data_IF_267427482181
#
_entry.id   IF_267427482181
#
_cell.length_a   1.000
_cell.length_b   1.000
_cell.length_c   1.000
_cell.angle_alpha   90.00
_cell.angle_beta   90.00
_cell.angle_gamma   90.00
#
_symmetry.space_group_name_H-M   'P 1'
#
loop_
_entity.id
_entity.type
_entity.pdbx_description
1 polymer ?
#
# COMPACT_ATOMS: atom_id res chain seq x y z
N UNK A 1 10.65 25.29 4.75
CA UNK A 1 9.47 24.97 5.58
C UNK A 1 9.45 23.10 5.61
N UNK A 2 10.22 22.91 6.46
CA UNK A 2 10.67 21.30 6.38
C UNK A 2 9.59 20.38 7.32
N UNK A 3 8.50 20.34 6.61
CA UNK A 3 6.85 19.78 7.39
C UNK A 3 6.35 18.45 7.44
N UNK A 4 8.15 17.67 7.73
CA UNK A 4 7.93 16.12 7.35
C UNK A 4 7.90 14.72 8.24
N UNK A 5 7.78 15.15 9.38
CA UNK A 5 8.14 13.83 10.27
C UNK A 5 7.29 13.68 11.73
N UNK A 6 6.35 14.14 12.00
CA UNK A 6 5.40 13.93 12.29
C UNK A 6 4.52 13.11 12.52
N UNK A 7 3.78 12.10 12.93
CA UNK A 7 2.94 11.19 12.99
C UNK A 7 1.58 11.43 13.89
N UNK A 8 1.54 12.64 14.38
CA UNK A 8 0.76 13.72 14.81
C UNK A 8 0.12 14.66 13.70
N UNK A 9 -1.23 14.72 13.64
CA UNK A 9 -2.06 15.64 13.01
C UNK A 9 -1.53 16.93 13.32
N UNK A 10 -1.68 17.70 11.92
CA UNK A 10 -1.11 19.26 11.87
C UNK A 10 -1.77 20.48 12.90
N UNK A 11 -3.17 20.17 12.63
CA UNK A 11 -4.64 20.57 12.88
C UNK A 11 -5.40 20.39 13.86
N UNK A 12 -4.43 19.43 14.55
CA UNK A 12 -5.43 19.22 16.06
C UNK A 12 -6.14 18.02 16.38
N UNK A 13 -6.17 16.81 16.68
CA UNK A 13 -7.44 15.72 16.79
C UNK A 13 -8.62 16.21 16.25
N UNK A 14 -9.09 15.57 15.27
CA UNK A 14 -10.27 15.90 14.10
C UNK A 14 -11.16 15.67 15.25
N UNK A 15 -12.19 16.83 15.26
CA UNK A 15 -13.42 16.48 16.05
C UNK A 15 -14.61 15.40 15.69
N UNK A 16 -14.79 14.78 16.50
CA UNK A 16 -15.85 13.96 16.28
C UNK A 16 -17.17 14.30 15.26
N UNK A 17 -17.99 15.51 15.44
CA UNK A 17 -18.75 15.70 14.08
C UNK A 17 -17.84 15.43 13.08
N UNK A 18 -16.45 15.90 12.67
CA UNK A 18 -16.01 16.28 10.97
C UNK A 18 -15.61 14.17 11.19
N UNK A 19 -15.24 13.65 11.89
CA UNK A 19 -15.06 12.46 11.48
C UNK A 19 -16.43 11.42 10.87
N UNK A 20 -17.33 12.09 11.89
CA UNK A 20 -18.66 11.25 11.43
C UNK A 20 -18.75 11.24 9.85
N UNK A 21 -18.75 12.91 9.85
CA UNK A 21 -19.25 13.58 8.03
C UNK A 21 -18.83 12.61 7.06
N UNK A 22 -17.05 12.12 7.65
CA UNK A 22 -16.03 11.41 6.61
C UNK A 22 -16.64 9.61 6.43
N UNK A 23 -16.96 9.54 7.62
CA UNK A 23 -16.88 7.72 8.16
C UNK A 23 -17.21 7.07 6.68
N UNK A 24 -18.63 7.66 6.45
CA UNK A 24 -19.45 6.69 5.49
C UNK A 24 -18.57 6.70 4.07
N UNK A 25 -17.87 7.72 3.36
CA UNK A 25 -17.16 7.81 2.84
C UNK A 25 -15.53 6.81 2.79
N UNK A 26 -15.31 6.93 3.85
CA UNK A 26 -14.07 5.90 4.16
C UNK A 26 -14.32 4.62 4.53
N UNK A 27 -15.38 4.27 5.03
CA UNK A 27 -16.30 2.70 4.84
C UNK A 27 -15.95 2.12 3.48
N UNK A 28 -16.77 2.87 2.69
CA UNK A 28 -17.07 2.91 1.39
C UNK A 28 -15.66 2.47 0.67
N UNK A 29 -14.78 3.05 0.66
CA UNK A 29 -13.62 3.35 -0.51
C UNK A 29 -12.40 2.33 0.08
N UNK A 30 -12.22 2.51 1.59
CA UNK A 30 -11.35 1.09 2.11
C UNK A 30 -11.74 -0.29 1.97
N UNK A 31 -13.12 -0.22 1.97
CA UNK A 31 -14.21 -1.83 1.28
C UNK A 31 -13.15 -1.48 -0.65
N UNK A 32 -13.71 -1.12 -1.18
CA UNK A 32 -13.29 -1.16 -2.37
C UNK A 32 -11.78 -1.46 -2.55
N UNK A 33 -10.72 -0.75 -1.60
CA UNK A 33 -9.92 -1.19 -1.49
C UNK A 33 -9.64 -2.75 -1.47
N UNK A 34 -9.92 -3.08 -0.35
CA UNK A 34 -10.03 -4.59 0.13
C UNK A 34 -10.02 -5.49 -1.15
N UNK A 35 -11.62 -5.63 -1.52
CA UNK A 35 -12.01 -6.23 -2.44
C UNK A 35 -10.52 -5.86 -3.82
N UNK A 36 -9.93 -5.17 -4.09
CA UNK A 36 -8.73 -5.00 -5.07
C UNK A 36 -7.77 -5.51 -4.67
N UNK A 37 -7.46 -5.81 -3.21
CA UNK A 37 -6.29 -6.67 -3.42
C UNK A 37 -6.01 -7.77 -3.78
N UNK A 38 -7.85 -8.97 -4.09
CA UNK A 38 -7.97 -10.05 -4.15
C UNK A 38 -7.53 -10.16 -5.96
N UNK A 39 -7.67 -9.50 -6.81
CA UNK A 39 -7.09 -9.67 -7.61
C UNK A 39 -6.16 -8.83 -8.37
N UNK A 40 -5.37 -8.21 -7.56
CA UNK A 40 -3.75 -7.49 -7.64
C UNK A 40 -2.94 -8.85 -7.05
N UNK A 41 -3.21 -9.38 -6.02
CA UNK A 41 -2.15 -10.88 -5.98
C UNK A 41 -2.67 -12.14 -6.80
N UNK A 42 -3.98 -12.33 -7.56
CA UNK A 42 -4.16 -13.03 -8.54
C UNK A 42 -3.00 -13.04 -9.82
N UNK A 43 -3.46 -11.59 -9.96
CA UNK A 43 -2.30 -10.97 -11.51
C UNK A 43 -1.47 -10.95 -11.48
N UNK A 44 -0.63 -11.27 -9.71
CA UNK A 44 0.53 -11.09 -9.36
C UNK A 44 1.23 -12.12 -9.98
N UNK A 45 -0.04 -13.80 -9.50
CA UNK A 45 0.82 -15.03 -9.57
C UNK A 45 0.55 -15.27 -11.09
N UNK A 46 -0.24 -14.98 -11.78
CA UNK A 46 -0.74 -14.90 -12.95
C UNK A 46 0.87 -14.87 -13.91
N UNK A 47 1.21 -13.56 -13.64
CA UNK A 47 2.50 -12.10 -14.41
C UNK A 47 3.85 -13.23 -13.72
N UNK A 48 4.55 -14.56 -13.67
CA UNK A 48 5.45 -15.23 -12.97
C UNK A 48 6.19 -15.41 -14.21
N UNK A 49 7.19 -15.47 -14.15
CA UNK A 49 8.25 -16.04 -15.73
C UNK A 49 7.80 -17.35 -15.78
N UNK A 50 7.63 -18.06 -14.62
CA UNK A 50 7.33 -19.22 -15.20
C UNK A 50 5.77 -19.80 -15.69
N UNK A 51 4.80 -18.79 -15.69
CA UNK A 51 3.56 -19.35 -16.38
C UNK A 51 3.81 -18.45 -17.99
N UNK A 52 4.95 -17.67 -18.02
CA UNK A 52 5.49 -17.23 -19.59
C UNK A 52 5.88 -18.37 -20.26
N UNK A 53 6.67 -19.05 -19.69
CA UNK A 53 7.33 -20.49 -20.56
C UNK A 53 6.05 -21.77 -20.04
N UNK A 54 5.06 -21.46 -19.74
CA UNK A 54 3.78 -22.74 -19.75
C UNK A 54 2.57 -22.27 -20.64
N UNK A 55 2.12 -20.67 -20.48
CA UNK A 55 1.13 -20.11 -20.83
C UNK A 55 1.32 -19.07 -20.89
N UNK A 56 1.84 -18.20 -22.23
CA UNK A 56 2.26 -17.29 -22.52
C UNK A 56 0.44 -16.18 -22.36
N UNK A 57 -0.28 -17.04 -22.80
CA UNK A 57 -1.68 -15.73 -22.69
C UNK A 57 -2.01 -15.36 -21.12
N UNK A 58 -1.70 -16.41 -20.12
CA UNK A 58 -2.32 -16.08 -19.24
C UNK A 58 -1.73 -15.38 -18.42
N UNK A 59 -0.34 -15.38 -18.55
CA UNK A 59 0.81 -14.45 -18.51
C UNK A 59 0.57 -12.74 -19.06
N UNK A 60 0.37 -12.32 -20.19
CA UNK A 60 -0.60 -11.37 -20.42
C UNK A 60 -1.51 -10.92 -20.00
N UNK A 61 -2.64 -11.71 -19.89
CA UNK A 61 -3.91 -11.29 -19.36
C UNK A 61 -3.50 -10.97 -17.53
N UNK A 62 -2.65 -11.83 -16.71
CA UNK A 62 -2.32 -11.42 -15.62
C UNK A 62 -1.81 -9.52 -15.37
N UNK A 63 -0.36 -10.02 -16.39
CA UNK A 63 0.37 -8.47 -16.44
C UNK A 63 -0.63 -6.97 -16.56
N UNK A 64 -1.65 -7.11 -17.94
CA UNK A 64 -3.13 -6.28 -18.06
C UNK A 64 -3.62 -6.07 -16.73
N UNK A 65 -3.78 -7.21 -15.92
CA UNK A 65 -4.59 -7.34 -15.10
C UNK A 65 -3.96 -6.56 -13.85
N UNK A 66 -3.00 -6.81 -13.90
CA UNK A 66 -1.88 -5.93 -12.22
C UNK A 66 -1.85 -4.76 -12.14
N UNK A 67 -1.81 -4.55 -14.31
CA UNK A 67 -1.42 -3.16 -14.62
C UNK A 67 -2.91 -1.77 -14.01
N UNK A 68 -4.09 -2.31 -14.20
CA UNK A 68 -5.60 -2.04 -14.64
C UNK A 68 -5.33 -2.21 -13.12
N UNK A 69 -5.35 -3.19 -12.16
CA UNK A 69 -5.85 -3.07 -10.55
C UNK A 69 -4.52 -1.94 -10.17
N UNK A 70 -3.25 -1.50 -10.28
CA UNK A 70 -2.57 -1.07 -10.04
C UNK A 70 -2.95 0.91 -10.01
N UNK A 71 -3.66 1.12 -11.56
CA UNK A 71 -4.26 2.32 -11.28
C UNK A 71 -5.49 2.67 -11.11
N UNK A 72 -6.04 1.40 -10.60
CA UNK A 72 -7.38 1.67 -10.48
C UNK A 72 -7.29 1.94 -8.63
N UNK A 73 -5.96 1.20 -7.92
CA UNK A 73 -5.75 1.33 -6.73
C UNK A 73 -5.16 2.86 -6.66
N UNK A 74 -4.40 3.20 -7.50
CA UNK A 74 -4.21 4.60 -7.04
C UNK A 74 -5.37 5.88 -7.31
N UNK A 75 -6.12 5.69 -8.16
CA UNK A 75 -7.59 6.62 -8.20
C UNK A 75 -8.33 6.50 -6.68
N UNK A 76 -8.73 4.92 -6.17
CA UNK A 76 -9.41 5.00 -5.46
C UNK A 76 -8.54 5.97 -3.99
N UNK A 77 -7.14 5.55 -4.03
CA UNK A 77 -6.20 6.55 -2.94
C UNK A 77 -6.87 8.26 -3.21
N UNK A 78 -6.92 8.83 -4.80
CA UNK A 78 -7.03 10.02 -4.97
C UNK A 78 -8.98 10.36 -4.63
N UNK A 79 -9.34 9.42 -4.96
CA UNK A 79 -11.09 9.52 -4.39
C UNK A 79 -11.16 9.91 -2.63
N UNK A 80 -10.34 9.13 -2.13
CA UNK A 80 -10.19 9.30 -0.24
C UNK A 80 -9.11 10.52 -0.31
N UNK A 81 -8.74 11.47 -1.25
CA UNK A 81 -7.81 12.27 -1.50
C UNK A 81 -8.76 13.23 -0.71
N UNK A 82 -10.17 13.74 -1.47
CA UNK A 82 -10.79 14.62 -0.93
C UNK A 82 -11.65 14.88 0.43
N UNK A 83 -10.70 13.90 1.65
CA UNK A 83 -11.08 13.89 3.09
C UNK A 83 -9.67 14.16 3.44
N UNK A 84 -8.20 13.14 3.28
CA UNK A 84 -7.25 13.61 3.86
C UNK A 84 -6.50 13.27 2.90
N UNK A 85 -5.03 14.92 2.72
CA UNK A 85 -4.46 15.13 2.01
C UNK A 85 -3.45 14.18 1.46
N UNK A 86 -3.27 13.24 2.66
CA UNK A 86 -1.80 12.12 2.67
C UNK A 86 -2.40 11.15 1.87
N UNK A 87 -3.63 10.86 1.25
CA UNK A 87 -3.87 10.28 0.34
C UNK A 87 -3.39 10.31 -0.98
N UNK A 88 -4.02 11.72 -1.80
CA UNK A 88 -3.17 12.33 -2.64
C UNK A 88 -2.04 11.99 -3.04
N UNK A 89 -1.03 12.40 -1.91
CA UNK A 89 0.32 11.86 -2.17
C UNK A 89 0.39 10.52 -2.62
N UNK A 90 0.18 9.61 -1.54
CA UNK A 90 0.35 8.11 -2.42
C UNK A 90 -0.09 7.84 -3.35
N UNK A 91 -1.44 8.18 -3.84
CA UNK A 91 -2.38 8.08 -5.10
C UNK A 91 -1.51 8.53 -5.94
N UNK A 92 -1.23 9.67 -6.29
CA UNK A 92 -0.10 10.15 -7.09
C UNK A 92 0.86 9.55 -7.69
N UNK A 93 1.94 9.17 -6.40
CA UNK A 93 3.07 8.52 -6.65
C UNK A 93 2.88 6.86 -7.29
N UNK A 94 1.56 6.38 -6.73
CA UNK A 94 1.01 5.28 -7.33
C UNK A 94 1.03 5.26 -8.71
N UNK A 95 -0.04 6.24 -9.17
CA UNK A 95 -0.05 6.19 -10.39
C UNK A 95 1.12 6.47 -11.37
N UNK A 96 1.95 7.42 -11.09
CA UNK A 96 3.63 7.45 -11.68
C UNK A 96 4.49 6.22 -11.51
N UNK A 97 4.50 5.27 -10.29
CA UNK A 97 5.00 3.83 -10.21
C UNK A 97 4.40 3.07 -11.62
N UNK A 98 3.19 2.98 -11.45
CA UNK A 98 2.17 2.22 -12.70
C UNK A 98 2.90 3.18 -14.31
N UNK A 99 2.80 4.16 -14.31
CA UNK A 99 3.25 4.90 -15.90
C UNK A 99 4.32 4.48 -16.09
N UNK A 100 5.61 4.68 -14.85
CA UNK A 100 7.17 4.46 -15.17
C UNK A 100 6.65 2.95 -15.84
N UNK A 101 6.71 1.95 -14.71
CA UNK A 101 6.32 0.74 -15.04
C UNK A 101 5.79 0.07 -16.36
N UNK A 102 4.98 1.00 -17.20
CA UNK A 102 4.40 0.78 -18.40
C UNK A 102 5.45 1.51 -19.30
N UNK A 103 6.19 2.78 -18.73
CA UNK A 103 6.97 2.97 -20.01
C UNK A 103 7.77 1.84 -20.56
N UNK A 104 8.63 1.62 -19.15
CA UNK A 104 9.67 0.32 -18.86
C UNK A 104 9.39 -0.64 -19.86
N UNK A 105 8.23 -1.10 -19.52
CA UNK A 105 7.61 -2.36 -20.58
C UNK A 105 7.21 -2.38 -21.91
N UNK A 106 7.06 -1.00 -22.69
CA UNK A 106 6.80 -0.84 -23.99
C UNK A 106 8.48 -0.73 -23.97
N UNK A 107 9.78 -0.26 -24.04
CA UNK A 107 10.66 0.19 -24.69
C UNK A 107 11.60 -0.63 -24.17
N UNK A 108 11.13 -1.47 -23.56
CA UNK A 108 12.11 -3.11 -22.94
C UNK A 108 13.61 -2.73 -22.36
N UNK A 109 13.42 -1.58 -21.66
CA UNK A 109 14.24 -0.78 -20.88
C UNK A 109 14.28 -0.96 -19.39
N UNK A 110 15.04 -1.66 -18.47
CA UNK A 110 14.22 -1.58 -16.88
C UNK A 110 15.93 -2.02 -16.69
N UNK A 111 16.38 -0.48 -16.75
CA UNK A 111 18.09 -0.22 -16.18
C UNK A 111 18.18 -0.13 -14.53
N UNK A 112 19.22 -0.30 -13.83
CA UNK A 112 19.40 -0.37 -12.63
C UNK A 112 18.58 1.14 -11.98
N UNK A 113 19.24 2.27 -12.81
CA UNK A 113 18.59 3.81 -12.21
C UNK A 113 16.94 3.93 -11.98
N UNK A 114 16.58 3.21 -13.17
CA UNK A 114 15.01 3.15 -13.24
C UNK A 114 14.55 2.42 -12.21
N UNK A 115 14.79 1.26 -11.83
CA UNK A 115 14.22 0.47 -10.65
C UNK A 115 14.45 0.83 -9.33
N UNK A 116 15.81 1.65 -8.92
CA UNK A 116 15.95 2.53 -7.99
C UNK A 116 14.60 3.38 -8.11
N UNK A 117 14.87 4.00 -8.98
CA UNK A 117 13.82 5.37 -9.01
C UNK A 117 11.82 4.86 -8.51
N UNK A 118 11.81 3.68 -9.03
CA UNK A 118 10.98 2.88 -8.79
C UNK A 118 10.87 2.64 -7.05
N UNK A 119 11.32 2.42 -7.19
CA UNK A 119 11.37 1.60 -5.46
C UNK A 119 11.62 3.27 -4.20
N UNK A 120 12.00 4.01 -5.02
CA UNK A 120 11.81 5.21 -4.10
C UNK A 120 10.35 5.93 -4.27
N UNK A 121 10.02 5.81 -5.52
CA UNK A 121 8.69 6.48 -5.95
C UNK A 121 7.27 5.16 -5.04
N UNK A 122 7.83 4.15 -4.87
CA UNK A 122 7.02 3.14 -4.14
C UNK A 122 7.30 2.99 -2.82
N UNK A 123 8.27 3.64 -2.33
CA UNK A 123 8.36 3.59 -0.91
C UNK A 123 7.53 4.90 -0.07
N UNK A 124 7.88 5.87 -1.10
CA UNK A 124 6.93 7.15 -0.59
C UNK A 124 5.69 6.88 -1.04
N UNK A 125 4.85 6.54 -1.90
CA UNK A 125 3.60 6.22 -1.99
C UNK A 125 3.30 5.60 -0.91
N UNK A 126 4.04 4.24 -0.29
CA UNK A 126 3.20 3.71 0.54
C UNK A 126 3.39 4.61 2.08
N UNK A 127 4.79 4.96 2.44
CA UNK A 127 4.88 5.93 3.58
C UNK A 127 3.69 7.02 3.65
N UNK A 128 3.46 7.62 2.82
CA UNK A 128 1.52 7.92 3.08
C UNK A 128 0.73 7.64 2.89
N UNK A 129 0.44 6.18 2.19
CA UNK A 129 -0.55 5.77 2.78
C UNK A 129 -0.56 5.09 4.23
N UNK A 130 0.31 4.44 4.48
CA UNK A 130 0.51 3.70 6.05
C UNK A 130 0.20 5.01 7.23
N UNK A 131 0.95 6.07 6.63
CA UNK A 131 0.71 7.10 7.58
C UNK A 131 -0.66 7.77 7.78
N UNK A 132 -1.14 7.94 6.56
CA UNK A 132 -2.28 8.19 6.66
C UNK A 132 -3.72 7.60 7.20
N UNK A 133 -3.68 6.23 7.02
CA UNK A 133 -4.41 5.17 7.64
C UNK A 133 -4.45 5.55 9.21
N UNK A 134 -3.20 5.68 9.74
CA UNK A 134 -3.11 5.68 10.92
C UNK A 134 -3.26 6.98 11.29
N UNK A 135 -3.27 8.21 10.85
CA UNK A 135 -3.70 9.52 11.15
C UNK A 135 -5.35 9.70 11.08
N UNK A 136 -6.32 8.88 10.33
CA UNK A 136 -7.92 8.95 9.88
C UNK A 136 -8.10 8.33 11.38
N UNK A 137 -7.32 7.27 11.87
CA UNK A 137 -7.72 6.13 13.09
C UNK A 137 -7.79 7.03 14.55
N UNK A 138 -6.55 7.82 13.94
CA UNK A 138 -6.48 8.81 15.89
C UNK A 138 -7.23 9.45 16.55
N UNK A 139 -7.89 9.61 17.32
CA UNK A 139 -9.08 10.12 18.29
C UNK A 139 -10.06 9.42 18.08
N UNK A 140 -9.97 7.55 17.61
CA UNK A 140 -11.09 6.72 16.93
C UNK A 140 -10.59 5.55 17.88
N UNK A 141 -9.20 5.16 17.07
CA UNK A 141 -9.29 3.66 17.43
C UNK A 141 -7.81 3.81 17.50
N UNK A 142 -6.84 4.35 18.66
CA UNK A 142 -5.60 4.70 18.97
C UNK A 142 -5.00 3.69 18.51
N UNK A 143 -5.72 2.35 19.13
CA UNK A 143 -5.11 0.99 18.78
C UNK A 143 -4.69 0.40 17.90
N UNK A 144 -5.30 1.14 16.32
CA UNK A 144 -5.34 0.29 15.41
C UNK A 144 -4.12 1.60 14.64
N UNK A 145 -4.76 2.88 15.22
CA UNK A 145 -3.55 3.38 14.77
C UNK A 145 -2.03 3.53 15.46
N UNK A 146 -1.63 3.01 16.42
CA UNK A 146 -0.31 2.36 16.49
C UNK A 146 0.18 0.90 15.71
N UNK A 147 -0.78 0.25 15.37
CA UNK A 147 -0.75 -0.92 14.55
C UNK A 147 -0.09 -0.45 13.23
N UNK A 148 -1.03 0.38 12.62
CA UNK A 148 -0.26 0.96 11.22
C UNK A 148 1.14 1.68 11.28
N UNK A 149 1.41 2.02 12.30
CA UNK A 149 2.85 2.54 12.32
C UNK A 149 4.05 1.87 12.88
N UNK A 150 3.61 0.87 13.18
CA UNK A 150 4.16 -0.16 13.76
C UNK A 150 4.82 -1.60 12.55
N UNK A 151 3.70 -1.55 11.73
CA UNK A 151 3.39 -2.22 10.39
C UNK A 151 4.59 -1.59 9.48
N UNK A 152 4.41 -0.33 9.29
CA UNK A 152 5.64 0.18 8.76
C UNK A 152 6.75 0.74 8.74
N UNK A 153 7.15 -0.05 10.15
CA UNK A 153 8.72 -0.03 10.58
C UNK A 153 9.01 -1.52 10.14
N UNK A 154 8.28 -2.03 10.02
CA UNK A 154 8.45 -3.38 10.01
C UNK A 154 8.50 -3.92 8.45
N UNK A 155 7.85 -2.99 7.67
CA UNK A 155 7.52 -2.86 5.94
C UNK A 155 9.35 -2.37 5.80
N UNK A 156 9.56 -1.49 6.48
CA UNK A 156 10.93 -0.39 6.15
C UNK A 156 12.18 -1.80 6.55
N UNK A 157 12.08 -2.38 7.71
CA UNK A 157 13.14 -3.77 7.81
C UNK A 157 13.25 -4.31 6.66
N UNK A 158 11.87 -5.10 6.32
CA UNK A 158 11.70 -6.06 5.37
C UNK A 158 12.93 -5.29 4.38
N UNK A 159 12.45 -4.34 4.03
CA UNK A 159 13.04 -3.28 2.52
C UNK A 159 14.49 -3.54 2.83
N UNK A 160 15.50 -3.05 3.71
CA UNK A 160 16.41 -3.26 4.16
C UNK A 160 17.31 -4.26 3.99
N UNK A 161 16.53 -5.71 4.86
CA UNK A 161 17.04 -6.35 4.78
C UNK A 161 17.34 -7.22 2.97
N UNK A 162 16.13 -7.07 2.06
CA UNK A 162 16.30 -7.32 1.07
C UNK A 162 17.32 -6.57 0.08
N UNK A 163 17.48 -5.18 0.55
CA UNK A 163 18.80 -4.29 -0.09
C UNK A 163 20.32 -5.21 0.09
N UNK A 164 20.29 -5.58 1.84
CA UNK A 164 21.38 -6.36 2.03
C UNK A 164 21.62 -7.63 2.03
N UNK A 165 20.32 -8.52 1.41
CA UNK A 165 20.58 -9.62 0.70
C UNK A 165 21.80 -9.30 -0.63
N UNK A 166 21.53 -8.58 -1.49
CA UNK A 166 22.34 -8.16 -2.30
C UNK A 166 23.46 -8.31 -2.29
N UNK A 167 24.17 -7.61 -0.94
CA UNK A 167 25.74 -7.57 -0.69
C UNK A 167 25.96 -9.29 0.02
N UNK A 168 25.33 -9.58 0.18
CA UNK A 168 25.44 -11.46 1.23
C UNK A 168 25.44 -12.06 -0.19
N UNK A 169 24.87 -11.87 -1.10
CA UNK A 169 25.03 -12.62 -2.28
C UNK A 169 26.57 -12.60 -2.61
N UNK A 170 26.99 -11.70 -2.70
CA UNK A 170 28.74 -11.42 -3.13
C UNK A 170 29.17 -12.33 -2.19
N UNK A 171 28.99 -12.35 -0.87
CA UNK A 171 30.08 -13.33 -0.22
C UNK A 171 29.47 -14.44 -0.10
N UNK A 172 28.27 -14.95 -0.11
CA UNK A 172 28.04 -16.22 -0.05
C UNK A 172 26.65 -16.44 -1.33
N UNK A 173 26.36 -16.86 -1.96
CA UNK A 173 25.42 -16.98 -3.07
C UNK A 173 24.29 -18.01 -2.07
N UNK A 174 24.63 -19.11 -1.63
CA UNK A 174 23.49 -19.62 -0.94
C UNK A 174 23.00 -18.98 0.49
N UNK A 175 24.13 -18.34 1.16
CA UNK A 175 22.96 -17.58 2.07
C UNK A 175 22.18 -16.59 1.68
N UNK A 176 22.87 -15.64 1.04
CA UNK A 176 21.94 -14.43 0.68
C UNK A 176 20.50 -15.23 -0.04
N UNK A 177 20.80 -16.42 -1.09
CA UNK A 177 19.32 -16.69 -1.66
C UNK A 177 18.46 -17.18 -0.18
N UNK A 178 19.03 -17.72 0.46
CA UNK A 178 18.16 -18.13 1.68
C UNK A 178 17.52 -16.96 2.66
N UNK A 179 18.49 -16.00 3.22
CA UNK A 179 17.57 -14.88 3.21
C UNK A 179 16.91 -13.88 2.33
N UNK A 180 17.01 -13.77 1.21
CA UNK A 180 16.07 -13.59 0.43
C UNK A 180 14.80 -14.53 0.38
N UNK A 181 14.57 -15.61 0.63
CA UNK A 181 13.34 -16.75 0.55
C UNK A 181 12.69 -16.16 2.12
N UNK A 182 13.54 -16.14 3.03
CA UNK A 182 12.49 -15.65 4.54
C UNK A 182 12.50 -14.08 4.44
N UNK A 183 12.85 -13.25 3.88
CA UNK A 183 12.58 -11.82 3.22
C UNK A 183 11.34 -12.05 2.94
N UNK A 184 10.80 -12.47 1.70
CA UNK A 184 9.89 -12.70 0.50
C UNK A 184 8.60 -13.05 1.17
N UNK A 185 8.99 -14.10 2.63
CA UNK A 185 7.92 -14.67 3.30
C UNK A 185 7.50 -13.47 4.43
N UNK A 186 8.22 -13.37 4.55
CA UNK A 186 8.18 -11.64 5.71
C UNK A 186 7.32 -10.77 4.90
N UNK A 187 7.64 -10.19 3.67
CA UNK A 187 6.78 -9.63 2.94
C UNK A 187 5.25 -10.37 2.67
N UNK A 188 5.35 -11.62 2.38
CA UNK A 188 3.61 -11.93 2.62
C UNK A 188 3.02 -11.65 3.66
N UNK A 189 3.70 -11.99 4.68
CA UNK A 189 2.91 -12.00 6.52
C UNK A 189 2.71 -10.43 6.74
N UNK A 190 3.71 -9.18 6.06
CA UNK A 190 3.35 -7.76 5.85
C UNK A 190 2.33 -7.71 5.32
N UNK A 191 2.05 -8.08 4.58
CA UNK A 191 0.86 -7.90 3.22
C UNK A 191 -0.49 -8.59 3.71
N UNK A 192 -0.44 -9.69 4.36
CA UNK A 192 -1.86 -10.16 5.21
C UNK A 192 -2.44 -9.75 6.35
N UNK A 193 -1.35 -8.61 6.75
CA UNK A 193 -1.12 -7.96 8.30
C UNK A 193 -1.89 -6.94 7.74
N UNK A 194 -1.11 -6.01 6.64
CA UNK A 194 -1.32 -5.18 5.70
C UNK A 194 -3.28 -5.15 5.30
N UNK A 195 -3.70 -6.08 4.95
CA UNK A 195 -4.94 -6.46 4.48
C UNK A 195 -6.10 -6.37 5.30
N UNK A 196 -5.92 -7.24 7.00
CA UNK A 196 -6.33 -7.55 7.81
C UNK A 196 -6.78 -6.11 8.43
N UNK A 197 -5.19 -5.06 8.55
CA UNK A 197 -5.69 -3.19 8.86
C UNK A 197 -6.35 -2.68 7.90
N UNK A 198 -6.73 -2.89 6.76
CA UNK A 198 -7.43 -2.04 5.78
C UNK A 198 -8.91 -2.74 6.21
N UNK A 199 -9.12 -3.65 6.15
CA UNK A 199 -10.57 -4.40 6.35
C UNK A 199 -11.16 -3.97 8.57
N UNK A 200 -10.10 -4.06 9.37
CA UNK A 200 -9.94 -3.57 10.62
C UNK A 200 -10.50 -1.45 10.75
N UNK A 201 -9.94 -1.15 9.65
CA UNK A 201 -10.15 0.22 9.66
C UNK A 201 -11.65 0.64 8.85
N UNK A 202 -11.87 -0.18 7.57
CA UNK A 202 -12.53 0.06 6.95
C UNK A 202 -14.04 0.07 7.83
N UNK A 203 -14.56 -1.46 8.84
CA UNK A 203 -15.33 -1.53 9.90
C UNK A 203 -15.35 -0.50 10.94
N UNK A 204 -14.28 0.08 11.36
CA UNK A 204 -13.92 1.11 12.44
C UNK A 204 -15.38 2.54 12.01
N UNK A 205 -14.83 2.54 10.98
CA UNK A 205 -15.62 3.69 10.10
C UNK A 205 -16.82 3.12 9.84
N UNK A 206 -17.07 2.10 9.46
CA UNK A 206 -18.88 2.40 9.30
C UNK A 206 -19.97 1.93 10.85
N UNK A 207 -18.21 0.84 11.88
CA UNK A 207 -19.24 1.37 12.91
C UNK A 207 -19.60 2.52 13.89
N UNK A 208 -18.28 3.41 13.49
CA UNK A 208 -18.75 5.04 13.83
C UNK A 208 -19.76 5.77 12.93
N UNK A 209 -19.67 5.71 11.96
CA UNK A 209 -20.82 5.97 11.27
C UNK A 209 -22.64 5.63 11.48
N UNK A 210 -22.32 4.40 11.70
CA UNK A 210 -23.67 3.25 12.20
C UNK A 210 -23.89 4.64 13.38
N UNK A 211 -23.05 3.93 14.73
CA UNK A 211 -23.39 4.65 16.02
C UNK A 211 -24.01 6.01 15.98
N UNK A 212 -23.33 7.23 15.10
CA UNK A 212 -23.90 8.57 15.04
C UNK A 212 -24.76 8.46 15.10
N UNK A 213 -25.51 8.31 13.81
CA UNK A 213 -26.86 8.04 13.15
C UNK A 213 -27.75 7.27 13.77
N UNK A 214 -27.56 6.70 14.92
CA UNK A 214 -28.31 6.02 15.96
C UNK A 214 -28.64 7.21 17.35
N UNK A 215 -27.67 7.64 17.39
CA UNK A 215 -27.40 8.76 18.50
C UNK A 215 -28.24 10.35 17.91
N UNK A 216 -28.25 10.16 16.42
CA UNK A 216 -28.95 11.34 16.12
C UNK A 216 -30.49 11.90 16.22
N UNK A 217 -30.97 10.39 16.29
CA UNK A 217 -32.80 10.24 16.50
C UNK A 217 -33.11 10.12 17.66
#
# INVERSE_FOLDING_TARGET
>A
MVQTYSWEPLDGYPTKESIAKRAPIFSKWLYVLLWLIIPTVVAGIMSQNYVMSVAPGIYTLGAVLGMVCSVVYGVILLQLSSQEEGYRTAGIFRLIFSATSFIAAIISFDGLLLIFLRIIIDLVSEYHEYKTHSLILTGIDDFLSEKWKTLWKFYIGLMLVMFGCVIVCFVSYTLGSIVLLASAVGSIIVSIIKYIYIYQTATVFRAYSKNHFEEAL
#
